data_IF_050184261968
#
_entry.id   IF_050184261968
#
_cell.length_a   1.000
_cell.length_b   1.000
_cell.length_c   1.000
_cell.angle_alpha   90.00
_cell.angle_beta   90.00
_cell.angle_gamma   90.00
#
_symmetry.space_group_name_H-M   'P 1'
#
loop_
_entity.id
_entity.type
_entity.pdbx_description
1 polymer ?
#
# COMPACT_ATOMS: atom_id res chain seq x y z
N UNK A 1 -9.85 -81.82 -34.51
CA UNK A 1 -8.93 -81.92 -35.10
C UNK A 1 -9.33 -81.05 -36.62
N UNK A 2 -8.50 -80.81 -37.57
CA UNK A 2 -9.04 -80.06 -38.94
C UNK A 2 -9.87 -80.95 -39.60
N UNK A 3 -10.73 -79.90 -41.03
CA UNK A 3 -9.99 -78.86 -41.51
C UNK A 3 -11.64 -78.23 -42.52
N UNK A 4 -10.86 -77.26 -43.02
CA UNK A 4 -11.16 -76.43 -44.23
C UNK A 4 -12.25 -76.77 -44.86
N UNK A 5 -12.76 -76.48 -45.72
CA UNK A 5 -13.42 -74.96 -46.67
C UNK A 5 -14.11 -74.62 -47.88
N UNK A 6 -14.79 -73.52 -48.54
CA UNK A 6 -15.54 -73.27 -49.45
C UNK A 6 -15.16 -74.04 -51.04
N UNK A 7 -16.08 -74.41 -52.02
CA UNK A 7 -16.94 -72.76 -52.38
C UNK A 7 -18.06 -73.11 -53.06
N UNK A 8 -19.13 -72.96 -53.95
CA UNK A 8 -19.02 -71.79 -54.69
C UNK A 8 -20.22 -70.86 -55.09
N UNK A 9 -20.61 -70.22 -56.31
CA UNK A 9 -21.68 -69.54 -56.53
C UNK A 9 -22.54 -69.57 -57.85
N UNK A 10 -23.75 -69.03 -57.90
CA UNK A 10 -24.94 -68.50 -58.38
C UNK A 10 -25.20 -69.09 -59.84
N UNK A 11 -25.96 -69.14 -60.82
CA UNK A 11 -26.61 -67.81 -60.88
C UNK A 11 -28.20 -67.08 -60.90
N UNK A 12 -28.50 -66.25 -61.50
CA UNK A 12 -29.76 -65.12 -61.16
C UNK A 12 -31.01 -64.95 -61.87
N UNK A 13 -32.75 -64.69 -61.88
CA UNK A 13 -33.59 -64.29 -61.94
C UNK A 13 -33.87 -64.22 -63.99
N UNK A 14 -34.79 -63.26 -64.52
CA UNK A 14 -35.31 -62.48 -64.02
C UNK A 14 -36.89 -63.27 -63.44
N UNK A 15 -38.26 -62.05 -62.77
CA UNK A 15 -38.73 -61.33 -63.32
C UNK A 15 -40.11 -60.73 -62.62
N UNK A 16 -40.85 -59.64 -63.14
CA UNK A 16 -41.90 -59.29 -62.06
C UNK A 16 -43.35 -59.53 -63.02
N UNK A 17 -44.63 -59.47 -62.52
CA UNK A 17 -45.94 -59.13 -63.38
C UNK A 17 -46.91 -58.11 -62.99
N UNK A 18 -48.02 -57.76 -63.46
CA UNK A 18 -48.69 -56.46 -63.63
C UNK A 18 -50.01 -56.52 -63.06
N UNK A 19 -50.36 -55.59 -62.51
CA UNK A 19 -52.00 -55.41 -61.77
C UNK A 19 -52.95 -55.45 -62.89
N UNK A 20 -54.44 -55.52 -62.25
CA UNK A 20 -54.71 -54.83 -61.39
C UNK A 20 -55.28 -56.16 -59.99
N UNK A 21 -56.44 -55.87 -59.35
CA UNK A 21 -57.54 -55.20 -58.76
C UNK A 21 -57.91 -54.55 -57.20
N UNK A 22 -59.11 -55.22 -57.32
CA UNK A 22 -60.24 -54.43 -56.51
C UNK A 22 -61.76 -55.40 -55.87
N UNK A 23 -62.55 -55.23 -54.80
CA UNK A 23 -62.43 -54.43 -53.70
C UNK A 23 -62.71 -55.61 -52.37
N UNK A 24 -62.84 -55.12 -50.98
CA UNK A 24 -63.68 -55.15 -50.06
C UNK A 24 -63.11 -55.49 -48.70
N UNK A 25 -63.72 -54.46 -48.40
CA UNK A 25 -64.10 -54.39 -46.40
C UNK A 25 -62.97 -53.99 -45.45
N UNK A 26 -62.97 -53.25 -44.81
CA UNK A 26 -62.26 -53.20 -43.53
C UNK A 26 -63.30 -51.68 -42.93
N UNK A 27 -63.44 -51.88 -41.74
CA UNK A 27 -64.45 -51.82 -40.35
C UNK A 27 -63.30 -50.42 -40.00
N UNK A 28 -63.80 -49.00 -39.15
CA UNK A 28 -63.50 -48.07 -38.65
C UNK A 28 -62.37 -47.84 -37.30
N UNK A 29 -61.13 -48.24 -37.68
CA UNK A 29 -60.05 -47.67 -36.76
C UNK A 29 -60.10 -46.30 -36.27
N UNK A 30 -60.17 -46.47 -34.78
CA UNK A 30 -60.37 -44.50 -34.36
C UNK A 30 -58.97 -44.07 -34.86
N UNK A 31 -59.22 -43.18 -35.23
CA UNK A 31 -58.22 -42.22 -35.73
C UNK A 31 -58.02 -41.02 -35.08
N UNK A 32 -57.04 -41.22 -33.71
CA UNK A 32 -56.92 -40.44 -32.97
C UNK A 32 -56.26 -39.35 -33.83
N UNK A 33 -57.50 -38.09 -33.64
CA UNK A 33 -57.27 -36.33 -33.83
C UNK A 33 -55.70 -35.88 -33.11
N UNK A 34 -54.67 -36.36 -33.05
CA UNK A 34 -53.86 -35.14 -32.13
C UNK A 34 -53.89 -34.38 -32.20
N UNK A 35 -54.52 -33.61 -30.80
CA UNK A 35 -54.99 -32.31 -30.37
C UNK A 35 -53.23 -31.97 -30.95
N UNK A 36 -53.61 -30.60 -31.42
CA UNK A 36 -52.34 -29.26 -31.45
C UNK A 36 -53.02 -28.99 -29.91
N UNK A 37 -52.26 -28.94 -28.43
CA UNK A 37 -52.11 -28.34 -27.31
C UNK A 37 -51.63 -26.88 -28.40
N UNK A 38 -52.19 -25.85 -28.27
CA UNK A 38 -51.96 -24.58 -28.13
C UNK A 38 -50.90 -24.58 -27.29
N UNK A 39 -49.79 -24.41 -27.32
CA UNK A 39 -48.84 -23.73 -26.63
C UNK A 39 -49.04 -22.47 -25.89
N UNK A 40 -50.01 -22.15 -25.54
CA UNK A 40 -50.38 -20.28 -24.98
C UNK A 40 -48.94 -19.69 -24.83
N UNK A 41 -48.49 -18.65 -25.46
CA UNK A 41 -46.85 -17.77 -24.77
C UNK A 41 -47.16 -17.40 -24.10
N UNK A 42 -46.91 -18.15 -22.97
CA UNK A 42 -46.46 -17.52 -21.73
C UNK A 42 -45.44 -15.87 -21.54
N UNK A 43 -46.30 -15.41 -21.39
CA UNK A 43 -46.04 -13.83 -21.21
C UNK A 43 -45.11 -13.50 -21.76
N UNK A 44 -44.97 -12.61 -23.02
CA UNK A 44 -44.36 -12.35 -23.95
C UNK A 44 -43.33 -11.34 -23.55
N UNK A 45 -43.77 -9.99 -22.48
CA UNK A 45 -43.42 -9.35 -22.24
C UNK A 45 -41.95 -10.06 -21.16
N UNK A 46 -42.15 -11.43 -20.30
CA UNK A 46 -41.60 -11.91 -19.77
C UNK A 46 -40.49 -12.20 -20.53
N UNK A 47 -40.14 -12.16 -21.62
CA UNK A 47 -38.67 -12.19 -22.46
C UNK A 47 -37.69 -11.16 -22.89
N UNK A 48 -38.80 -10.21 -23.07
CA UNK A 48 -38.28 -8.47 -22.49
C UNK A 48 -37.78 -8.40 -21.36
N UNK A 49 -38.39 -8.47 -20.21
CA UNK A 49 -38.01 -8.31 -19.20
C UNK A 49 -36.85 -9.56 -18.46
N UNK A 50 -36.82 -10.60 -19.13
CA UNK A 50 -35.31 -11.46 -19.02
C UNK A 50 -34.36 -10.85 -19.85
N UNK A 51 -34.46 -10.32 -20.67
CA UNK A 51 -33.62 -9.17 -21.17
C UNK A 51 -32.97 -8.54 -20.79
N UNK A 52 -33.51 -7.70 -20.37
CA UNK A 52 -33.13 -6.52 -19.91
C UNK A 52 -32.33 -6.55 -18.83
N UNK A 53 -33.23 -7.83 -17.96
CA UNK A 53 -32.73 -8.08 -16.42
C UNK A 53 -31.18 -8.82 -16.64
N UNK A 54 -30.82 -9.24 -17.80
CA UNK A 54 -29.27 -10.15 -17.93
C UNK A 54 -28.43 -8.80 -18.79
N UNK A 55 -28.81 -7.46 -19.66
CA UNK A 55 -28.59 -6.55 -19.82
C UNK A 55 -27.76 -5.90 -18.78
N UNK A 56 -28.33 -5.82 -17.72
CA UNK A 56 -28.38 -5.06 -16.28
C UNK A 56 -27.46 -5.72 -15.67
N UNK A 57 -27.39 -7.30 -15.28
CA UNK A 57 -26.91 -7.93 -14.59
C UNK A 57 -25.34 -8.06 -15.51
N UNK A 58 -25.28 -8.10 -16.54
CA UNK A 58 -24.02 -7.74 -17.17
C UNK A 58 -23.26 -6.62 -17.28
N UNK A 59 -23.74 -5.68 -17.56
CA UNK A 59 -23.57 -4.38 -17.47
C UNK A 59 -22.95 -3.66 -15.83
N UNK A 60 -23.72 -4.64 -14.65
CA UNK A 60 -23.38 -4.51 -13.53
C UNK A 60 -21.98 -5.23 -13.32
N UNK A 61 -21.77 -6.54 -13.92
CA UNK A 61 -20.52 -7.25 -13.74
C UNK A 61 -19.56 -6.65 -14.48
N UNK A 62 -19.92 -6.22 -15.63
CA UNK A 62 -18.64 -5.42 -16.52
C UNK A 62 -18.42 -4.22 -15.51
N UNK A 63 -19.11 -3.54 -15.14
CA UNK A 63 -18.77 -2.20 -14.43
C UNK A 63 -17.87 -3.14 -12.78
N UNK A 64 -18.54 -4.38 -12.55
CA UNK A 64 -17.84 -4.58 -10.90
C UNK A 64 -16.34 -4.93 -11.66
N UNK A 65 -16.06 -5.39 -12.83
CA UNK A 65 -15.01 -6.03 -13.74
C UNK A 65 -14.04 -4.84 -13.42
N UNK A 66 -14.36 -3.54 -14.34
CA UNK A 66 -13.83 -2.43 -14.45
C UNK A 66 -13.75 -1.31 -12.96
N UNK A 67 -14.26 -1.67 -11.85
CA UNK A 67 -14.20 -1.08 -10.65
C UNK A 67 -13.17 -1.35 -9.90
N UNK A 68 -11.95 -1.90 -10.43
CA UNK A 68 -10.56 -2.73 -9.82
C UNK A 68 -9.67 -2.32 -10.97
N UNK A 69 -9.72 -1.81 -11.98
CA UNK A 69 -8.89 -1.39 -12.72
C UNK A 69 -7.66 -0.33 -12.51
N UNK A 70 -6.97 -1.00 -11.74
CA UNK A 70 -5.64 -0.33 -11.16
C UNK A 70 -4.68 0.80 -12.06
N UNK A 71 -4.34 1.95 -11.84
CA UNK A 71 -3.47 2.66 -13.15
C UNK A 71 -2.11 2.38 -13.16
N UNK A 72 -1.79 1.47 -12.53
CA UNK A 72 -0.81 0.15 -13.16
C UNK A 72 -0.94 -0.20 -14.48
N UNK A 73 -1.84 -1.10 -14.80
CA UNK A 73 -2.76 -1.32 -15.93
C UNK A 73 -1.76 -0.57 -17.11
N UNK A 74 -2.23 0.43 -16.68
CA UNK A 74 -1.96 1.61 -17.74
C UNK A 74 -0.55 1.78 -18.43
N UNK A 75 0.45 1.78 -16.98
CA UNK A 75 2.10 1.57 -17.32
C UNK A 75 2.74 0.58 -17.81
N UNK A 76 1.67 -0.78 -17.94
CA UNK A 76 2.09 -1.99 -18.86
C UNK A 76 2.26 -1.61 -20.00
N UNK A 77 1.73 -0.87 -20.68
CA UNK A 77 1.84 -0.40 -21.99
C UNK A 77 2.93 0.43 -22.74
N UNK A 78 3.13 1.14 -22.08
CA UNK A 78 4.73 2.09 -21.77
C UNK A 78 5.79 1.29 -21.60
N UNK A 79 5.60 0.00 -21.45
CA UNK A 79 6.88 -0.86 -20.75
C UNK A 79 7.32 -1.64 -21.78
N UNK A 80 6.81 -2.06 -22.60
CA UNK A 80 7.04 -2.83 -23.95
C UNK A 80 7.83 -1.57 -25.44
N UNK A 81 7.81 -0.34 -25.32
CA UNK A 81 8.88 0.13 -25.61
C UNK A 81 10.13 0.82 -25.54
N UNK A 82 10.87 0.62 -24.48
CA UNK A 82 11.94 1.02 -23.48
C UNK A 82 12.79 0.39 -23.69
N UNK A 83 13.07 -1.22 -24.50
CA UNK A 83 13.96 -1.76 -23.98
C UNK A 83 15.62 -1.41 -24.81
N UNK A 84 15.20 -0.85 -25.54
CA UNK A 84 16.32 -0.04 -26.83
C UNK A 84 16.61 1.61 -27.23
N UNK A 85 17.54 1.88 -25.72
CA UNK A 85 17.80 3.40 -26.19
C UNK A 85 18.62 4.01 -24.71
N UNK A 86 19.73 4.82 -24.99
CA UNK A 86 20.33 5.26 -23.69
C UNK A 86 18.99 6.46 -22.71
N UNK A 87 19.74 5.84 -21.39
CA UNK A 87 18.70 6.71 -20.51
C UNK A 87 18.93 8.00 -20.46
N UNK A 88 19.03 9.11 -20.79
CA UNK A 88 19.33 10.32 -20.84
C UNK A 88 18.99 10.57 -19.42
N UNK A 89 19.21 11.19 -18.54
CA UNK A 89 18.42 11.44 -17.33
C UNK A 89 17.56 12.81 -17.87
N UNK A 90 15.87 12.40 -17.97
CA UNK A 90 15.19 13.56 -18.22
C UNK A 90 14.19 13.34 -18.42
N UNK A 91 12.56 13.00 -18.40
CA UNK A 91 11.39 12.79 -18.24
C UNK A 91 11.07 11.42 -18.85
N UNK A 92 11.41 10.32 -18.48
CA UNK A 92 10.68 9.04 -18.92
C UNK A 92 10.06 9.02 -18.01
N UNK A 93 8.75 8.42 -18.00
CA UNK A 93 7.32 8.39 -17.08
C UNK A 93 7.47 6.88 -15.89
N UNK A 94 9.07 6.19 -16.30
CA UNK A 94 8.82 5.05 -15.64
C UNK A 94 8.84 5.13 -14.15
N UNK A 95 8.24 4.81 -13.37
CA UNK A 95 7.76 5.07 -11.54
C UNK A 95 8.87 3.69 -11.15
N UNK A 96 10.13 3.94 -10.45
CA UNK A 96 10.34 2.51 -10.05
C UNK A 96 9.92 1.79 -9.22
N UNK A 97 10.04 0.44 -9.52
CA UNK A 97 9.24 -0.78 -8.93
C UNK A 97 9.46 -0.43 -7.77
N UNK A 98 10.63 -0.36 -6.49
CA UNK A 98 10.66 -0.23 -5.54
C UNK A 98 9.36 0.90 -4.91
N UNK A 99 9.18 1.91 -5.87
CA UNK A 99 8.04 3.35 -4.98
C UNK A 99 6.62 2.50 -5.40
N UNK A 100 6.32 2.05 -6.87
CA UNK A 100 5.32 1.32 -7.12
C UNK A 100 4.63 0.05 -5.81
N UNK A 101 5.79 -0.59 -5.28
CA UNK A 101 5.67 -1.64 -4.34
C UNK A 101 5.42 -0.65 -2.65
N UNK A 102 6.05 0.20 -2.58
CA UNK A 102 5.85 1.38 -1.25
C UNK A 102 5.09 1.64 -1.18
N UNK A 103 4.29 2.55 -2.05
CA UNK A 103 3.47 3.25 -2.22
C UNK A 103 1.85 2.73 -1.59
N UNK A 104 1.65 1.39 -2.07
CA UNK A 104 0.70 0.64 -1.47
C UNK A 104 0.61 0.51 0.32
N UNK A 105 2.20 0.18 0.77
CA UNK A 105 2.17 0.23 2.36
C UNK A 105 2.56 1.55 3.26
N UNK A 106 2.85 2.28 3.09
CA UNK A 106 2.87 4.02 3.21
C UNK A 106 1.09 4.33 3.01
N UNK A 107 0.27 4.12 2.35
CA UNK A 107 -1.06 4.34 2.19
C UNK A 107 -1.96 3.65 3.36
N UNK A 108 -1.51 3.07 3.96
CA UNK A 108 -1.93 1.97 5.08
C UNK A 108 -1.29 2.08 6.58
N UNK A 109 -1.90 3.21 7.50
CA UNK A 109 -1.01 3.25 8.63
C UNK A 109 -0.95 1.99 9.29
N UNK A 110 -1.84 1.93 9.85
CA UNK A 110 -2.03 0.65 10.30
C UNK A 110 -1.96 -0.61 9.96
N UNK A 111 -0.73 -0.73 8.86
CA UNK A 111 -0.07 -2.08 8.01
C UNK A 111 1.22 -1.64 8.23
N UNK A 112 1.44 -0.70 8.55
CA UNK A 112 3.27 -0.08 9.17
C UNK A 112 4.03 -1.23 9.68
N UNK A 113 3.67 -1.10 10.99
CA UNK A 113 3.67 -1.95 11.78
C UNK A 113 4.49 -3.57 11.80
N UNK A 114 3.27 -4.15 10.94
CA UNK A 114 3.56 -5.11 10.19
C UNK A 114 4.61 -5.45 9.30
N UNK A 115 4.68 -4.70 8.45
CA UNK A 115 5.48 -4.24 7.34
C UNK A 115 6.74 -3.53 7.06
N UNK A 116 7.37 -3.05 8.72
CA UNK A 116 8.50 -2.17 9.32
C UNK A 116 9.94 -2.21 8.30
N UNK A 117 10.42 -4.01 8.09
CA UNK A 117 11.21 -4.39 7.24
C UNK A 117 10.73 -4.21 6.15
N UNK A 118 10.20 -4.60 5.46
CA UNK A 118 9.89 -4.44 3.98
C UNK A 118 9.72 -2.79 3.55
N UNK A 119 9.30 -2.12 4.28
CA UNK A 119 9.41 -0.80 4.22
C UNK A 119 11.06 0.16 4.46
N UNK A 120 11.66 -0.55 5.26
CA UNK A 120 13.19 0.00 5.39
C UNK A 120 13.63 -0.68 4.38
N UNK A 121 13.22 -1.79 3.73
CA UNK A 121 14.29 -2.20 2.73
C UNK A 121 14.03 -1.65 1.08
N UNK A 122 12.55 -1.00 0.92
CA UNK A 122 12.17 -0.41 -0.35
C UNK A 122 12.34 1.35 -0.20
N UNK A 123 12.72 1.89 0.96
CA UNK A 123 13.41 3.37 1.43
C UNK A 123 15.06 3.59 1.16
N UNK A 124 15.25 2.09 1.70
CA UNK A 124 17.21 1.97 1.90
C UNK A 124 17.39 1.04 1.54
N UNK A 125 17.33 0.46 -0.16
CA UNK A 125 17.72 -1.03 -0.25
C UNK A 125 19.51 -1.14 0.52
N UNK A 126 19.67 -2.68 0.79
CA UNK A 126 20.73 -2.90 0.97
C UNK A 126 22.50 -2.65 0.27
N UNK A 127 21.88 -2.98 -0.62
CA UNK A 127 22.71 -2.45 -1.87
C UNK A 127 22.81 -0.83 -2.30
N UNK A 128 22.15 -0.17 -1.85
CA UNK A 128 22.22 1.55 -2.35
C UNK A 128 22.52 2.11 -0.63
N UNK A 129 22.57 1.80 0.20
CA UNK A 129 23.26 2.42 1.61
C UNK A 129 24.27 3.07 1.24
N UNK A 130 24.69 3.99 1.94
CA UNK A 130 25.63 4.99 2.07
C UNK A 130 26.90 4.99 2.36
N UNK A 131 28.45 4.67 2.24
CA UNK A 131 29.27 4.32 2.89
C UNK A 131 29.55 4.78 4.16
N UNK A 132 29.71 3.91 5.70
CA UNK A 132 29.69 3.80 7.25
C UNK A 132 28.11 3.80 7.16
N UNK A 133 27.75 3.28 6.55
CA UNK A 133 25.81 3.05 7.43
C UNK A 133 25.47 1.58 6.76
N UNK A 134 26.02 0.78 7.92
CA UNK A 134 25.61 -0.55 7.41
C UNK A 134 23.93 -0.98 7.96
N UNK A 135 23.10 -2.09 7.54
CA UNK A 135 22.01 -2.02 7.66
C UNK A 135 21.79 -2.19 9.77
N UNK A 136 22.61 -2.26 10.12
CA UNK A 136 22.56 -2.70 11.80
C UNK A 136 22.56 -1.24 12.77
N UNK A 137 23.22 -0.14 11.61
CA UNK A 137 23.12 1.19 12.25
C UNK A 137 21.98 1.85 11.66
N UNK A 138 21.14 1.52 10.13
CA UNK A 138 20.01 1.88 9.94
C UNK A 138 18.92 1.35 10.72
N UNK A 139 19.13 0.37 11.05
CA UNK A 139 17.56 -0.29 12.02
C UNK A 139 18.03 0.38 13.56
N UNK A 140 18.88 0.23 13.77
CA UNK A 140 18.57 0.96 15.21
C UNK A 140 18.14 2.24 15.21
N UNK A 141 18.33 3.03 14.13
CA UNK A 141 18.72 4.63 14.29
C UNK A 141 16.98 5.29 13.55
N UNK A 142 16.45 4.42 12.73
CA UNK A 142 15.67 4.49 11.99
C UNK A 142 14.28 3.44 12.63
N UNK A 143 13.45 4.25 12.93
CA UNK A 143 11.88 4.09 13.46
C UNK A 143 11.03 3.78 12.43
N UNK A 144 9.55 3.17 12.12
CA UNK A 144 8.85 2.90 11.16
C UNK A 144 7.66 3.40 12.01
N UNK A 145 6.74 4.18 12.77
CA UNK A 145 5.67 4.18 13.39
C UNK A 145 4.34 4.78 12.72
N UNK A 146 3.21 3.92 13.16
CA UNK A 146 1.57 4.19 12.79
C UNK A 146 1.66 5.91 13.23
N UNK A 147 0.98 6.69 13.03
CA UNK A 147 0.39 7.70 13.03
C UNK A 147 -0.86 8.37 12.24
N UNK A 148 -1.95 9.02 13.07
CA UNK A 148 -3.31 9.14 12.51
C UNK A 148 -3.64 9.45 11.01
N UNK A 149 -2.56 10.68 11.07
CA UNK A 149 -2.35 11.01 10.07
C UNK A 149 -1.75 10.50 8.52
N UNK A 150 -1.06 9.66 8.86
CA UNK A 150 0.27 8.85 7.63
C UNK A 150 1.51 8.12 8.86
N UNK A 151 2.12 8.14 7.96
CA UNK A 151 3.12 7.35 8.21
C UNK A 151 4.31 8.30 8.81
N UNK A 152 5.11 8.08 9.97
CA UNK A 152 6.20 8.47 10.26
C UNK A 152 7.45 8.01 10.51
N UNK A 153 8.55 8.56 9.98
CA UNK A 153 10.01 8.19 9.76
C UNK A 153 10.88 8.79 10.66
N UNK A 154 10.99 7.96 12.19
CA UNK A 154 11.92 9.06 12.74
C UNK A 154 13.11 7.98 12.80
N UNK A 155 14.34 9.44 12.81
CA UNK A 155 15.76 9.12 12.81
C UNK A 155 16.14 9.65 13.59
N UNK A 156 16.98 8.94 14.44
CA UNK A 156 17.64 9.47 15.28
C UNK A 156 18.93 10.82 15.15
N UNK A 157 19.43 11.78 15.97
CA UNK A 157 20.17 12.71 15.76
C UNK A 157 21.56 12.05 15.60
N UNK A 158 22.01 11.00 16.28
CA UNK A 158 23.50 10.29 15.87
C UNK A 158 23.42 9.70 14.13
N UNK A 159 22.56 9.79 13.46
CA UNK A 159 22.31 9.02 12.63
C UNK A 159 22.58 10.38 11.22
N UNK A 160 21.97 12.30 11.59
CA UNK A 160 21.42 12.73 11.03
C UNK A 160 22.90 14.01 11.00
N UNK A 161 22.70 14.18 12.47
CA UNK A 161 23.97 15.37 12.91
C UNK A 161 24.95 14.77 14.17
N UNK A 162 25.51 15.89 14.21
CA UNK A 162 26.69 15.31 15.72
C UNK A 162 25.80 16.01 16.92
N UNK A 163 26.28 15.64 18.39
CA UNK A 163 25.39 16.27 19.60
C UNK A 163 25.57 17.58 19.34
N UNK A 164 24.52 18.56 19.87
CA UNK A 164 24.42 19.89 20.11
C UNK A 164 24.34 20.83 18.64
N UNK A 165 24.38 20.19 17.33
CA UNK A 165 24.78 20.25 15.99
C UNK A 165 23.42 20.18 15.90
N UNK A 166 22.84 21.32 14.48
CA UNK A 166 22.05 21.02 13.31
C UNK A 166 22.44 20.58 11.46
N UNK A 167 23.53 20.98 11.80
CA UNK A 167 24.26 20.54 10.37
C UNK A 167 24.38 19.03 10.53
N UNK A 168 23.83 18.79 9.06
CA UNK A 168 23.70 17.20 8.79
C UNK A 168 24.88 16.66 8.38
N UNK A 169 25.30 15.31 9.03
CA UNK A 169 26.25 14.77 8.62
C UNK A 169 26.50 14.57 7.21
N UNK A 170 27.85 14.67 6.37
CA UNK A 170 27.82 13.94 5.25
C UNK A 170 27.65 12.40 4.99
N UNK A 171 27.77 11.92 5.56
CA UNK A 171 27.12 10.12 5.84
C UNK A 171 26.08 9.99 5.71
N UNK A 172 24.82 11.38 6.26
CA UNK A 172 23.58 11.77 6.32
C UNK A 172 22.86 11.82 4.83
N UNK A 173 23.24 12.80 4.24
CA UNK A 173 22.97 13.46 2.90
C UNK A 173 22.47 12.25 2.19
N UNK A 174 23.12 11.11 1.62
CA UNK A 174 22.60 10.16 0.74
C UNK A 174 21.75 9.19 1.44
N UNK A 175 21.57 8.98 2.77
CA UNK A 175 20.43 8.33 3.19
C UNK A 175 19.19 9.28 2.94
N UNK A 176 19.13 10.46 3.19
CA UNK A 176 18.43 11.39 2.99
C UNK A 176 17.91 11.71 1.44
N UNK A 177 18.86 11.79 0.34
CA UNK A 177 18.61 11.62 -0.89
C UNK A 177 17.70 10.58 -1.66
N UNK A 178 17.93 9.27 -1.09
CA UNK A 178 16.84 8.06 -1.19
C UNK A 178 15.69 8.43 -0.55
N UNK A 179 15.52 8.77 0.78
CA UNK A 179 13.93 9.32 0.55
C UNK A 179 13.62 10.33 0.14
N UNK A 180 14.29 11.49 -0.14
CA UNK A 180 13.77 12.42 -1.34
C UNK A 180 13.05 12.23 -2.73
N UNK A 181 13.90 10.81 -3.63
CA UNK A 181 13.10 10.36 -4.24
C UNK A 181 12.12 9.65 -4.07
N UNK A 182 12.06 9.01 -2.73
CA UNK A 182 10.50 8.64 -2.92
C UNK A 182 9.29 9.76 -2.89
N UNK A 183 9.88 10.96 -2.11
CA UNK A 183 8.88 11.64 -1.54
C UNK A 183 8.47 12.52 -2.62
N UNK A 184 9.35 12.61 -4.01
CA UNK A 184 9.41 12.87 -5.42
C UNK A 184 7.76 12.54 -5.70
N UNK A 185 8.25 11.34 -5.91
CA UNK A 185 7.00 10.61 -6.71
C UNK A 185 5.86 10.55 -5.98
N UNK A 186 5.65 10.27 -4.43
CA UNK A 186 4.50 9.79 -3.87
C UNK A 186 3.65 11.52 -3.96
N UNK A 187 4.08 12.38 -4.09
CA UNK A 187 3.52 13.85 -4.14
C UNK A 187 2.79 14.39 -2.66
N UNK A 188 2.73 13.04 -1.73
CA UNK A 188 2.04 13.77 -0.37
C UNK A 188 2.57 14.44 0.64
N UNK A 189 1.78 15.74 1.40
CA UNK A 189 2.49 16.19 2.59
C UNK A 189 2.98 15.83 3.07
N UNK A 190 4.51 16.41 3.59
CA UNK A 190 5.36 15.92 4.74
C UNK A 190 5.21 17.02 5.93
N UNK A 191 5.10 16.77 7.34
CA UNK A 191 5.51 16.90 8.32
C UNK A 191 6.50 16.84 8.85
N UNK A 192 8.07 17.34 9.28
CA UNK A 192 9.03 17.50 9.84
C UNK A 192 9.35 17.79 11.42
N UNK A 193 9.07 17.20 11.70
CA UNK A 193 9.35 17.60 13.40
C UNK A 193 10.69 17.23 14.32
N UNK A 194 11.55 18.47 14.84
CA UNK A 194 12.20 18.01 15.19
C UNK A 194 12.16 18.15 17.12
N UNK A 195 13.19 17.28 17.79
CA UNK A 195 12.93 17.32 18.55
C UNK A 195 14.73 16.93 19.43
N UNK A 196 14.88 17.36 20.55
CA UNK A 196 16.28 17.43 21.33
C UNK A 196 16.05 17.21 23.02
N UNK A 197 17.47 16.65 23.34
CA UNK A 197 17.47 17.19 24.86
C UNK A 197 18.82 17.84 24.90
N UNK A 198 19.25 18.80 25.41
CA UNK A 198 19.93 19.66 25.59
C UNK A 198 20.59 19.17 26.57
N UNK A 199 20.31 18.35 27.99
CA UNK A 199 20.95 17.88 29.27
C UNK A 199 21.76 16.68 28.74
N UNK A 200 21.48 16.51 27.77
CA UNK A 200 22.00 14.91 26.70
C UNK A 200 23.08 15.42 26.07
N UNK A 201 23.58 16.80 25.41
CA UNK A 201 23.52 17.16 24.23
C UNK A 201 24.71 17.96 24.61
N UNK A 202 25.05 17.51 25.58
CA UNK A 202 26.32 18.80 26.80
C UNK A 202 26.49 20.09 26.89
N UNK A 203 25.25 20.65 26.51
CA UNK A 203 24.74 21.95 27.54
C UNK A 203 25.48 21.96 28.74
N UNK A 204 25.80 22.68 29.17
CA UNK A 204 26.59 22.32 30.72
C UNK A 204 25.36 22.85 31.62
N UNK A 205 25.74 21.99 33.27
CA UNK A 205 24.76 21.81 33.97
C UNK A 205 24.39 23.34 34.17
N UNK A 206 22.88 23.47 34.70
CA UNK A 206 22.56 25.24 34.64
C UNK A 206 22.61 25.88 33.36
N UNK A 207 23.01 25.41 32.23
CA UNK A 207 22.89 26.26 31.00
C UNK A 207 21.97 25.84 29.88
N UNK A 208 21.59 24.18 30.45
CA UNK A 208 20.48 23.60 29.73
C UNK A 208 18.83 24.03 29.59
N UNK A 209 19.26 25.60 29.09
CA UNK A 209 17.75 26.34 28.99
C UNK A 209 17.04 25.17 27.76
N UNK A 210 15.84 24.92 28.17
CA UNK A 210 14.71 24.20 27.11
C UNK A 210 14.63 25.29 25.88
N UNK A 211 14.59 26.80 26.22
CA UNK A 211 14.48 27.69 24.77
C UNK A 211 15.47 26.82 23.99
N UNK A 212 16.57 26.91 24.12
CA UNK A 212 18.04 26.59 23.80
C UNK A 212 17.26 25.30 23.13
N UNK A 213 16.63 24.35 23.14
CA UNK A 213 16.25 22.79 23.12
C UNK A 213 15.14 23.20 21.66
N UNK A 214 14.34 24.21 22.21
CA UNK A 214 13.09 24.55 21.62
C UNK A 214 13.81 25.11 19.99
N UNK A 215 15.54 25.97 20.16
CA UNK A 215 15.74 26.34 19.13
C UNK A 215 16.32 25.26 18.26
N UNK A 216 17.20 24.30 18.51
CA UNK A 216 17.67 23.41 18.24
C UNK A 216 17.20 22.52 17.59
N UNK A 217 16.31 21.91 18.52
CA UNK A 217 15.05 20.89 17.72
C UNK A 217 14.35 21.66 16.29
N UNK A 218 13.76 23.23 16.43
CA UNK A 218 13.42 23.41 14.88
C UNK A 218 14.30 23.64 13.99
N UNK A 219 15.46 24.16 14.55
CA UNK A 219 17.19 23.83 13.18
C UNK A 219 17.15 22.71 12.77
N UNK A 220 17.17 21.66 13.80
CA UNK A 220 17.13 20.41 12.88
C UNK A 220 16.48 20.21 11.69
N UNK A 221 15.23 20.59 12.42
CA UNK A 221 13.90 20.03 10.87
C UNK A 221 14.06 20.94 10.08
N UNK A 222 14.25 21.88 10.33
CA UNK A 222 14.77 23.54 9.14
C UNK A 222 15.76 22.96 8.08
N UNK A 223 16.61 22.17 8.82
CA UNK A 223 17.76 22.04 8.19
C UNK A 223 17.64 20.29 6.92
N UNK A 224 16.76 19.42 7.39
CA UNK A 224 16.34 18.99 7.05
C UNK A 224 15.49 18.82 5.96
N UNK A 225 14.38 19.85 6.01
CA UNK A 225 13.26 20.72 5.28
C UNK A 225 14.33 21.72 3.79
N UNK A 226 15.29 22.09 4.24
CA UNK A 226 16.28 22.88 3.02
C UNK A 226 17.04 21.52 2.55
N UNK A 227 17.37 20.76 2.80
CA UNK A 227 17.89 19.76 1.77
C UNK A 227 16.65 18.88 1.00
N UNK A 228 15.90 19.09 1.27
CA UNK A 228 14.88 18.34 0.35
C UNK A 228 14.14 19.32 -0.58
N UNK A 229 14.72 21.13 -0.29
CA UNK A 229 14.12 21.86 -0.86
C UNK A 229 15.48 21.66 -2.37
N UNK A 230 16.65 21.63 -1.18
CA UNK A 230 17.90 21.88 -2.47
C UNK A 230 17.86 20.85 -3.74
N UNK A 231 17.35 19.61 -3.03
CA UNK A 231 16.71 18.33 -4.10
C UNK A 231 15.47 18.44 -4.64
N UNK A 232 14.92 19.72 -4.81
CA UNK A 232 14.02 19.83 -5.95
C UNK A 232 12.35 19.65 -5.73
N UNK A 233 12.47 19.37 -4.20
CA UNK A 233 10.79 19.01 -3.88
C UNK A 233 10.21 20.16 -3.39
N UNK A 234 9.23 20.41 -3.93
CA UNK A 234 7.97 21.36 -3.56
C UNK A 234 7.77 21.88 -2.25
N UNK A 235 8.50 23.22 -2.06
CA UNK A 235 8.35 23.37 -0.71
C UNK A 235 7.06 23.75 0.06
N UNK A 236 5.84 24.11 -0.96
CA UNK A 236 4.77 24.11 -0.31
C UNK A 236 3.81 22.95 0.24
N UNK A 237 4.64 21.62 0.05
CA UNK A 237 3.96 20.32 0.68
C UNK A 237 4.29 20.21 2.29
N UNK A 238 5.41 21.45 2.45
CA UNK A 238 6.10 20.99 3.70
C UNK A 238 5.61 21.89 4.98
N UNK A 239 5.51 21.40 6.21
CA UNK A 239 5.63 22.05 7.02
C UNK A 239 6.18 21.84 8.43
N UNK A 240 7.29 22.49 9.43
CA UNK A 240 8.29 22.72 10.37
C UNK A 240 7.46 22.40 11.64
N UNK A 241 8.15 21.59 13.05
CA UNK A 241 7.54 22.07 14.16
C UNK A 241 8.98 21.58 14.87
N UNK A 242 9.51 22.53 15.78
CA UNK A 242 10.61 21.93 16.75
C UNK A 242 10.01 21.79 18.03
N UNK A 243 9.78 20.92 18.97
CA UNK A 243 8.65 20.50 20.06
C UNK A 243 9.99 20.46 21.24
N UNK A 244 11.27 20.28 20.97
CA UNK A 244 12.49 20.78 22.02
C UNK A 244 12.48 19.13 23.07
N UNK A 245 12.57 19.57 24.40
CA UNK A 245 12.54 18.26 25.02
C UNK A 245 11.12 17.41 25.50
N UNK A 246 10.25 18.41 25.25
CA UNK A 246 8.46 17.58 25.75
C UNK A 246 7.73 17.12 25.39
N UNK A 247 8.14 16.39 24.11
CA UNK A 247 7.89 15.20 23.46
C UNK A 247 8.54 14.16 23.30
N UNK A 248 9.35 13.51 24.70
CA UNK A 248 10.23 12.12 24.59
C UNK A 248 9.42 11.09 24.30
N UNK A 249 8.38 10.78 23.80
CA UNK A 249 7.33 9.83 23.53
C UNK A 249 7.43 9.32 21.92
N UNK A 250 7.95 8.45 21.19
CA UNK A 250 7.76 8.20 19.78
C UNK A 250 5.75 7.69 19.87
N UNK A 251 5.31 7.35 20.39
CA UNK A 251 3.75 7.19 20.27
C UNK A 251 3.15 8.49 20.05
N UNK A 252 3.56 9.35 19.89
CA UNK A 252 2.84 11.13 19.99
C UNK A 252 1.61 11.53 21.39
N UNK A 253 2.12 10.18 22.14
CA UNK A 253 1.54 10.81 23.73
C UNK A 253 2.79 12.06 24.03
N UNK A 254 2.24 13.30 24.25
CA UNK A 254 2.48 14.63 24.83
C UNK A 254 2.83 14.24 26.58
N UNK A 255 4.54 14.27 26.97
CA UNK A 255 4.74 14.24 28.31
C UNK A 255 3.48 14.49 29.79
N UNK A 256 2.67 13.96 30.12
CA UNK A 256 1.61 15.05 30.73
C UNK A 256 2.75 15.82 32.43
N UNK A 257 2.37 17.04 32.07
CA UNK A 257 3.17 18.01 32.96
C UNK A 257 3.52 16.92 34.37
N UNK A 258 5.22 17.41 34.77
CA UNK A 258 5.14 16.78 35.49
C UNK A 258 4.51 17.30 37.03
N UNK A 259 3.71 17.20 37.32
CA UNK A 259 3.06 18.17 39.00
C UNK A 259 4.49 17.74 39.60
N UNK A 260 5.34 19.20 40.09
CA UNK A 260 5.95 19.48 41.65
C UNK A 260 5.83 18.46 42.76
N UNK A 261 6.82 17.38 42.76
CA UNK A 261 6.55 16.08 43.83
C UNK A 261 6.32 16.81 45.48
N UNK A 262 5.29 16.22 45.90
CA UNK A 262 4.56 16.80 46.93
C UNK A 262 4.52 15.25 48.09
N UNK A 263 5.12 14.51 48.32
CA UNK A 263 5.34 13.21 48.80
C UNK A 263 4.30 12.79 50.29
N UNK A 264 3.49 12.06 50.00
CA UNK A 264 2.83 11.44 50.79
C UNK A 264 2.38 10.14 50.81
N UNK A 265 2.48 9.37 51.16
CA UNK A 265 2.12 7.68 51.72
C UNK A 265 1.07 7.09 51.86
N UNK A 266 0.36 6.38 50.99
CA UNK A 266 -0.83 5.52 51.72
C UNK A 266 -1.10 4.35 50.74
N UNK A 267 -1.56 3.34 50.44
CA UNK A 267 -1.72 1.77 50.25
C UNK A 267 -2.80 1.79 49.49
N UNK A 268 -2.95 0.55 49.23
CA UNK A 268 -4.08 -0.02 48.14
C UNK A 268 -5.30 0.47 47.50
N UNK A 269 -5.06 0.22 46.01
CA UNK A 269 -6.47 -1.25 45.89
C UNK A 269 -7.01 -1.59 44.29
N UNK A 270 -6.88 -2.45 44.03
CA UNK A 270 -7.85 -2.69 42.90
C UNK A 270 -7.73 -2.18 41.63
N UNK A 271 -7.63 -2.66 40.17
CA UNK A 271 -7.87 -3.06 39.19
C UNK A 271 -8.35 -1.52 38.46
N UNK A 272 -7.76 -1.79 37.42
CA UNK A 272 -8.52 -1.90 36.23
C UNK A 272 -7.40 -1.62 34.67
N UNK A 273 -7.81 -2.40 33.45
CA UNK A 273 -7.53 -1.73 31.90
C UNK A 273 -5.75 -2.72 31.59
N UNK A 274 -6.20 -3.74 31.38
CA UNK A 274 -5.07 -3.93 30.81
C UNK A 274 -4.49 -3.32 29.05
N UNK A 275 -4.35 -1.75 29.00
CA UNK A 275 -3.20 -1.17 27.93
C UNK A 275 -2.04 -2.03 27.61
N UNK A 276 -2.09 -2.34 26.81
CA UNK A 276 -0.51 -3.46 25.96
C UNK A 276 0.30 -2.69 26.26
N UNK A 277 1.57 -3.24 27.64
CA UNK A 277 2.50 -2.93 27.57
C UNK A 277 3.62 -2.93 26.40
N UNK A 278 4.08 -1.73 25.97
CA UNK A 278 5.02 -1.15 25.22
C UNK A 278 6.50 -1.85 25.62
N UNK A 279 6.47 -2.73 24.74
CA UNK A 279 7.55 -4.28 25.01
C UNK A 279 8.99 -3.73 25.00
N UNK A 280 9.19 -2.70 26.20
CA UNK A 280 11.08 -2.08 26.50
C UNK A 280 11.95 -2.65 26.01
N UNK A 281 12.17 -3.03 24.66
CA UNK A 281 13.45 -2.62 24.33
C UNK A 281 14.71 -2.27 24.89
N UNK A 282 15.85 -2.95 25.53
CA UNK A 282 16.20 -2.23 27.01
C UNK A 282 17.66 -1.42 26.51
N UNK A 283 17.66 -0.60 25.39
CA UNK A 283 18.74 0.19 25.05
C UNK A 283 18.23 1.97 24.97
N UNK A 284 18.50 3.12 25.44
CA UNK A 284 18.26 4.41 24.83
C UNK A 284 17.06 5.26 25.02
N UNK A 285 17.13 5.09 26.16
CA UNK A 285 16.04 5.78 27.07
C UNK A 285 16.21 7.26 26.46
N UNK A 286 17.78 7.73 26.23
CA UNK A 286 17.56 9.07 25.97
C UNK A 286 17.34 9.49 24.10
N UNK A 287 17.91 8.82 23.00
CA UNK A 287 17.88 8.39 22.01
C UNK A 287 16.07 8.78 21.35
N UNK A 288 15.26 8.27 22.65
CA UNK A 288 13.94 8.89 22.22
C UNK A 288 13.51 10.51 22.00
N UNK A 289 14.60 11.18 22.27
CA UNK A 289 14.21 12.77 22.12
C UNK A 289 14.75 13.33 21.62
N UNK A 290 15.81 12.69 20.99
CA UNK A 290 16.70 13.19 20.06
C UNK A 290 17.08 12.61 18.92
N UNK A 291 15.89 13.23 17.78
CA UNK A 291 15.58 12.96 16.55
C UNK A 291 14.37 13.56 15.90
N UNK A 292 14.72 13.60 14.41
CA UNK A 292 13.64 14.44 13.51
C UNK A 292 13.13 13.09 12.94
N UNK A 293 11.73 13.24 13.02
CA UNK A 293 10.27 12.72 12.72
C UNK A 293 10.27 13.47 10.93
N UNK A 294 9.61 12.17 10.21
CA UNK A 294 9.06 12.44 8.71
C UNK A 294 8.04 12.14 8.44
N UNK A 295 6.78 12.62 9.31
CA UNK A 295 5.65 12.65 9.09
C UNK A 295 4.62 12.67 7.48
N UNK A 296 4.99 10.99 6.37
CA UNK A 296 4.44 11.40 5.49
C UNK A 296 3.08 11.12 5.15
N UNK A 297 1.85 12.29 4.95
CA UNK A 297 0.75 11.88 5.11
C UNK A 297 -0.40 11.26 4.65
N UNK A 298 -1.17 11.11 4.79
CA UNK A 298 -2.10 9.72 3.47
C UNK A 298 -3.25 10.34 3.01
N UNK A 299 -3.70 11.65 4.66
CA UNK A 299 -4.77 12.31 4.00
C UNK A 299 -4.54 13.48 2.87
N UNK A 300 -4.97 13.87 2.22
CA UNK A 300 -4.95 15.40 1.65
C UNK A 300 -5.38 16.14 2.46
N UNK A 301 -4.75 17.46 2.07
CA UNK A 301 -5.53 18.63 2.61
C UNK A 301 -7.42 18.90 2.41
N UNK A 302 -7.71 19.10 3.63
CA UNK A 302 -8.74 18.80 3.85
C UNK A 302 -9.26 20.61 3.93
N UNK A 303 -9.26 20.96 2.36
CA UNK A 303 -9.96 22.52 2.19
C UNK A 303 -8.81 23.62 2.63
N UNK A 304 -7.60 24.15 2.00
CA UNK A 304 -6.91 25.17 1.57
C UNK A 304 -7.97 25.55 0.74
N UNK A 305 -8.25 27.03 1.13
CA UNK A 305 -9.36 28.26 0.42
C UNK A 305 -7.95 28.70 -0.09
N UNK A 306 -8.43 29.66 -1.67
CA UNK A 306 -7.77 30.24 -2.64
C UNK A 306 -7.57 31.69 -2.08
#
# INVERSE_FOLDING_TARGET
MFSRHAPPVSPVSPARPGRPAQPGGHGPQARQRREKAEDKPRQPWLLTYSDLVTLLLTFFVLLLSMSSMNRVTLSRISTHFGEQGEVRAGVTGTVPERIRLLEPLLARPAQVYAHQREIKELLFPGAELPPGIDRSMLDKNLRILEHPEGVVLALTDDLLFAPGQWQLREVSRPLLALLAEVLEYITADVALSGHSDPRAEGAPAGQADDAAGYELAGRRALTVLEYFVQRKLDPARFSVAGYGPDRPSLSGAARAPAVADTAEATEATGSTGAAAADTADGDGGNDRNRRVEILVKTTPRLGGYP
#
